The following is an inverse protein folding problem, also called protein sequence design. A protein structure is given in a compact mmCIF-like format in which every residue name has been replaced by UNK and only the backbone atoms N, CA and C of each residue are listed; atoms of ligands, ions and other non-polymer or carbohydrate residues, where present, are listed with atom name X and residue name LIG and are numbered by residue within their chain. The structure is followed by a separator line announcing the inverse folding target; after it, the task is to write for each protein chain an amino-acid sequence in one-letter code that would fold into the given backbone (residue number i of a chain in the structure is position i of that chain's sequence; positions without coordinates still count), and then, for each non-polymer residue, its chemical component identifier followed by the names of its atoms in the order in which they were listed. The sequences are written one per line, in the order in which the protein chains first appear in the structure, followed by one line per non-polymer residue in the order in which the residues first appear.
data_IF_103771868903
#
_entry.id   IF_103771868903
#
_cell.length_a   1.000
_cell.length_b   1.000
_cell.length_c   1.000
_cell.angle_alpha   90.00
_cell.angle_beta   90.00
_cell.angle_gamma   90.00
#
_symmetry.space_group_name_H-M   'P 1'
#
loop_
_entity.id
_entity.type
_entity.pdbx_description
1 polymer ?
#
# COMPACT_ATOMS: atom_id res chain seq x y z
N UNK A 1 0.81 -26.03 -12.81
CA UNK A 1 0.70 -24.24 -12.55
C UNK A 1 1.86 -23.99 -12.92
N UNK A 2 1.99 -22.57 -13.17
CA UNK A 2 3.27 -22.01 -14.70
C UNK A 2 3.74 -21.18 -13.50
N UNK A 3 5.23 -21.28 -13.92
CA UNK A 3 6.34 -20.43 -13.12
C UNK A 3 6.05 -18.97 -12.57
N UNK A 4 5.14 -18.27 -13.55
CA UNK A 4 4.32 -16.81 -13.81
C UNK A 4 3.85 -17.12 -12.44
N UNK A 5 2.68 -17.81 -12.59
CA UNK A 5 1.87 -17.94 -11.85
C UNK A 5 2.40 -18.21 -10.26
N UNK A 6 2.82 -18.58 -9.78
CA UNK A 6 3.98 -19.21 -8.50
C UNK A 6 4.61 -18.01 -7.94
N UNK A 7 5.33 -17.04 -9.02
CA UNK A 7 6.03 -15.78 -8.76
C UNK A 7 5.01 -14.63 -8.20
N UNK A 8 3.79 -14.47 -8.99
CA UNK A 8 2.81 -13.62 -8.42
C UNK A 8 2.06 -14.21 -7.19
N UNK A 9 1.94 -15.97 -6.75
CA UNK A 9 1.14 -15.62 -5.67
C UNK A 9 2.72 -15.72 -4.56
N UNK A 10 3.23 -15.63 -4.57
CA UNK A 10 5.23 -15.65 -3.12
C UNK A 10 4.62 -14.06 -3.18
N UNK A 11 4.94 -13.26 -4.58
CA UNK A 11 5.24 -11.50 -4.49
C UNK A 11 3.79 -10.97 -3.58
N UNK A 12 2.57 -12.02 -3.61
CA UNK A 12 1.38 -11.32 -3.35
C UNK A 12 1.56 -11.91 -1.65
N UNK A 13 2.27 -12.89 -1.34
CA UNK A 13 2.33 -13.34 0.34
C UNK A 13 3.13 -12.43 1.35
N UNK A 14 4.07 -12.37 0.30
CA UNK A 14 5.03 -10.92 1.09
C UNK A 14 4.74 -9.34 0.94
N UNK A 15 3.56 -9.11 -0.14
CA UNK A 15 2.80 -8.26 -0.10
C UNK A 15 1.86 -7.83 0.93
N UNK A 16 1.34 -9.00 1.72
CA UNK A 16 0.41 -8.82 2.26
C UNK A 16 1.14 -8.98 3.97
N UNK A 17 1.70 -10.10 3.93
CA UNK A 17 2.58 -10.02 5.15
C UNK A 17 3.40 -8.54 4.98
N UNK A 18 3.94 -7.73 4.74
CA UNK A 18 4.58 -6.35 4.61
C UNK A 18 3.53 -5.45 4.91
N UNK A 19 1.99 -5.24 4.06
CA UNK A 19 1.22 -4.44 4.63
C UNK A 19 0.60 -4.66 6.08
N UNK A 20 0.58 -6.11 6.37
CA UNK A 20 0.34 -6.25 8.19
C UNK A 20 1.22 -5.42 8.50
N UNK A 21 2.35 -5.59 8.26
CA UNK A 21 3.35 -4.98 9.14
C UNK A 21 3.63 -3.25 8.96
N UNK A 22 3.99 -2.61 7.59
CA UNK A 22 3.99 -1.25 7.66
C UNK A 22 2.45 -0.98 8.02
N UNK A 23 1.22 -1.35 8.46
CA UNK A 23 0.44 -1.36 9.17
C UNK A 23 0.05 -0.91 10.70
N UNK A 24 1.01 -2.12 11.06
CA UNK A 24 0.61 -2.02 12.44
C UNK A 24 1.79 -1.41 13.42
N UNK A 25 2.70 -0.92 12.46
CA UNK A 25 4.05 -0.41 13.27
C UNK A 25 4.36 1.33 12.09
N UNK A 26 5.15 1.95 12.68
CA UNK A 26 6.08 2.86 12.37
C UNK A 26 6.97 2.01 11.40
N UNK A 27 7.25 2.93 9.94
CA UNK A 27 8.39 2.85 8.93
C UNK A 27 10.03 2.02 10.34
N UNK A 28 10.00 2.76 10.91
CA UNK A 28 11.16 3.02 11.78
C UNK A 28 11.31 1.40 12.55
N UNK A 29 10.18 1.05 13.26
CA UNK A 29 9.86 -0.08 13.98
C UNK A 29 9.52 -1.39 12.81
N UNK A 30 9.01 -1.37 11.81
CA UNK A 30 8.82 -2.35 11.12
C UNK A 30 10.17 -3.16 10.81
N UNK A 31 9.89 -4.41 10.41
CA UNK A 31 11.59 -4.94 10.46
C UNK A 31 11.26 -6.34 9.33
N UNK A 32 11.88 -6.99 8.42
CA UNK A 32 12.14 -7.97 7.29
C UNK A 32 11.91 -8.75 8.46
N UNK A 33 12.07 -9.02 9.30
CA UNK A 33 12.27 -10.07 10.15
C UNK A 33 10.93 -10.21 10.31
N UNK A 34 10.16 -9.52 10.94
CA UNK A 34 9.11 -9.88 11.45
C UNK A 34 7.73 -9.83 9.70
N UNK A 35 8.44 -9.83 9.11
CA UNK A 35 7.26 -10.30 7.64
C UNK A 35 7.85 -11.42 7.26
N UNK A 36 8.78 -11.92 7.24
CA UNK A 36 9.58 -13.35 7.31
C UNK A 36 8.50 -14.12 8.16
N UNK A 37 8.99 -14.04 9.61
CA UNK A 37 8.27 -15.12 10.25
C UNK A 37 6.24 -15.10 10.31
N UNK A 38 5.69 -13.81 10.19
CA UNK A 38 4.11 -13.93 10.24
C UNK A 38 3.89 -14.73 8.74
N UNK A 39 4.64 -15.55 7.73
CA UNK A 39 4.09 -16.40 6.49
C UNK A 39 5.30 -17.08 6.56
N UNK A 40 6.41 -17.58 7.58
CA UNK A 40 7.37 -18.32 7.65
C UNK A 40 7.85 -18.28 6.19
N UNK A 41 8.42 -17.47 5.61
CA UNK A 41 9.22 -17.18 4.45
C UNK A 41 10.42 -16.86 4.93
N UNK A 42 11.19 -17.60 4.07
CA UNK A 42 12.79 -16.94 4.01
C UNK A 42 12.97 -15.13 3.67
N UNK A 43 14.59 -14.86 4.10
CA UNK A 43 14.60 -13.70 3.97
C UNK A 43 15.29 -13.53 2.12
N UNK A 44 15.72 -15.00 2.38
CA UNK A 44 16.44 -15.04 0.98
C UNK A 44 15.19 -14.97 -0.40
N UNK A 45 14.02 -15.56 -0.26
CA UNK A 45 13.37 -15.13 -0.45
C UNK A 45 12.30 -13.70 -1.06
N UNK A 46 12.54 -13.22 0.19
CA UNK A 46 11.80 -11.44 0.23
C UNK A 46 12.98 -11.17 -0.60
N UNK A 47 14.07 -10.78 -0.16
CA UNK A 47 15.23 -10.06 -1.36
C UNK A 47 15.11 -10.45 -2.67
N UNK A 48 14.63 -11.58 -2.77
CA UNK A 48 15.01 -12.47 -4.58
C UNK A 48 13.61 -10.90 -4.79
N UNK A 49 12.51 -10.75 -4.24
CA UNK A 49 11.29 -10.47 -5.01
C UNK A 49 11.48 -8.66 -4.42
N UNK A 50 11.98 -8.13 -3.50
CA UNK A 50 12.21 -7.16 -3.10
C UNK A 50 13.51 -6.39 -2.61
N UNK A 51 14.71 -5.98 -3.47
CA UNK A 51 16.30 -5.67 -2.73
C UNK A 51 16.22 -5.11 -1.63
N UNK A 52 15.05 -4.50 -0.72
CA UNK A 52 15.93 -3.58 0.17
C UNK A 52 13.92 -3.45 1.17
N UNK A 53 14.24 -3.56 2.19
CA UNK A 53 12.94 -2.86 3.15
C UNK A 53 12.28 -1.47 2.09
N UNK A 54 12.82 -0.16 1.97
CA UNK A 54 12.55 0.36 1.41
C UNK A 54 11.55 0.28 -0.09
N UNK A 55 11.89 -0.87 -0.67
CA UNK A 55 11.40 -0.87 -2.39
C UNK A 55 10.75 -2.10 -1.70
N UNK A 56 10.35 -2.36 -0.40
CA UNK A 56 9.20 -3.27 -0.62
C UNK A 56 7.73 -2.36 0.23
N UNK A 57 8.37 -1.11 0.82
CA UNK A 57 7.36 -0.16 1.65
C UNK A 57 6.83 0.63 0.64
N UNK A 58 7.58 0.82 -0.07
CA UNK A 58 7.16 1.89 -1.52
C UNK A 58 6.54 1.06 -2.58
N UNK A 59 6.39 -0.30 -2.52
CA UNK A 59 5.35 -1.32 -3.15
C UNK A 59 4.03 -1.05 -2.97
N UNK A 60 4.32 -1.26 -1.66
CA UNK A 60 3.25 -1.37 -0.69
C UNK A 60 2.06 -0.26 -1.06
N UNK A 61 2.76 1.11 -0.80
CA UNK A 61 2.40 2.45 -0.74
C UNK A 61 1.80 2.51 -2.17
N UNK A 62 2.39 2.48 -3.26
CA UNK A 62 1.72 2.16 -4.27
C UNK A 62 0.75 1.28 -4.67
N UNK A 63 0.91 0.41 -4.35
CA UNK A 63 -0.52 -0.79 -4.23
C UNK A 63 -1.66 0.42 -3.39
N UNK A 64 -1.54 0.88 -1.91
CA UNK A 64 -2.64 1.49 -1.57
C UNK A 64 -3.29 2.76 -2.82
N UNK A 65 -2.06 3.27 -3.05
CA UNK A 65 -2.41 4.70 -3.89
C UNK A 65 -3.18 4.36 -5.15
N UNK A 66 -2.60 3.02 -5.68
CA UNK A 66 -3.48 2.41 -7.21
C UNK A 66 -5.15 2.19 -6.82
N UNK A 67 -5.41 1.44 -5.52
CA UNK A 67 -6.45 1.04 -5.28
C UNK A 67 -7.39 2.18 -4.96
N UNK A 68 -6.53 2.94 -4.24
CA UNK A 68 -7.14 4.02 -3.71
C UNK A 68 -7.98 5.09 -5.36
N UNK A 69 -7.38 5.26 -6.23
CA UNK A 69 -7.56 5.86 -7.27
C UNK A 69 -8.40 5.15 -8.00
N UNK A 70 -8.19 3.87 -7.91
CA UNK A 70 -9.22 2.88 -9.43
C UNK A 70 -10.45 3.17 -8.20
N UNK A 71 -10.56 2.94 -6.80
CA UNK A 71 -11.90 3.09 -6.46
C UNK A 71 -12.46 4.23 -6.26
N UNK A 72 -11.54 5.82 -6.67
CA UNK A 72 -12.79 7.02 -6.67
C UNK A 72 -13.01 7.07 -8.15
N UNK A 73 -11.78 7.10 -8.76
CA UNK A 73 -12.15 7.04 -10.20
C UNK A 73 -13.44 6.38 -10.79
N UNK A 74 -13.51 5.07 -10.25
CA UNK A 74 -15.02 4.21 -10.76
C UNK A 74 -15.96 4.72 -10.52
N UNK A 75 -16.30 5.48 -9.15
CA UNK A 75 -17.23 6.05 -8.70
C UNK A 75 -17.42 7.56 -9.03
N UNK A 76 -16.77 8.38 -9.85
CA UNK A 76 -16.90 9.72 -9.97
C UNK A 76 -16.59 10.00 -11.39
N UNK A 77 -16.54 8.80 -12.26
CA UNK A 77 -16.51 8.79 -14.07
C UNK A 77 -17.45 9.82 -14.41
N UNK A 78 -19.03 9.90 -14.18
CA UNK A 78 -19.64 11.04 -14.73
C UNK A 78 -19.44 11.96 -14.82
N UNK A 79 -18.70 12.73 -13.87
CA UNK A 79 -17.86 13.81 -13.62
C UNK A 79 -19.14 15.35 -13.82
N UNK A 80 -20.22 14.79 -13.25
CA UNK A 80 -21.40 15.40 -12.94
C UNK A 80 -21.67 16.37 -11.95
N UNK A 81 -21.83 17.56 -11.18
CA UNK A 81 -22.52 18.57 -10.90
C UNK A 81 -21.25 19.96 -10.51
N UNK A 82 -21.09 20.25 -9.77
CA UNK A 82 -20.26 21.69 -9.31
C UNK A 82 -18.97 21.32 -8.80
N UNK A 83 -18.40 22.17 -8.81
CA UNK A 83 -16.52 21.92 -8.06
C UNK A 83 -16.61 21.75 -6.91
N UNK A 84 -17.43 22.04 -5.89
CA UNK A 84 -18.00 21.95 -4.29
C UNK A 84 -18.71 20.12 -4.19
N UNK A 85 -19.32 20.11 -5.24
CA UNK A 85 -19.88 19.14 -5.29
C UNK A 85 -19.23 18.04 -5.41
N UNK A 86 -18.59 17.90 -6.20
CA UNK A 86 -17.10 16.74 -6.75
C UNK A 86 -16.09 17.07 -5.83
N UNK A 87 -15.59 17.63 -5.19
CA UNK A 87 -15.14 17.58 -3.74
C UNK A 87 -15.63 16.63 -3.11
N UNK A 88 -16.72 17.27 -2.37
CA UNK A 88 -17.28 16.41 -1.34
C UNK A 88 -17.70 15.19 -1.49
N UNK A 89 -17.54 14.69 -3.25
CA UNK A 89 -18.02 13.07 -3.51
C UNK A 89 -16.45 12.33 -3.97
N UNK A 90 -15.51 13.23 -3.65
CA UNK A 90 -14.20 12.82 -3.40
C UNK A 90 -12.97 12.47 -1.86
N UNK A 91 -14.18 13.18 -0.80
CA UNK A 91 -13.79 12.58 0.50
C UNK A 91 -14.95 11.79 0.67
N UNK A 92 -16.30 11.51 0.28
CA UNK A 92 -17.03 10.86 0.76
C UNK A 92 -16.10 9.23 0.27
N UNK A 93 -16.05 9.53 -1.19
CA UNK A 93 -15.33 7.96 -1.97
C UNK A 93 -13.97 7.29 -1.12
N UNK A 94 -12.99 8.42 -1.03
CA UNK A 94 -11.47 8.41 0.02
C UNK A 94 -11.90 7.67 1.18
N UNK A 95 -12.73 8.19 2.62
CA UNK A 95 -13.96 8.15 3.57
C UNK A 95 -14.05 6.32 3.70
N UNK A 96 -14.84 6.46 2.25
CA UNK A 96 -15.51 5.19 2.38
C UNK A 96 -14.86 4.00 1.88
N UNK A 97 -13.63 4.16 1.08
CA UNK A 97 -12.34 2.88 1.06
C UNK A 97 -11.60 2.83 1.97
N UNK A 98 -11.24 3.66 2.87
CA UNK A 98 -10.84 3.03 3.94
C UNK A 98 -11.40 2.83 5.26
N UNK A 99 -12.62 3.36 5.15
CA UNK A 99 -13.38 2.24 6.26
C UNK A 99 -13.30 1.05 5.64
N UNK A 100 -13.66 0.63 4.77
CA UNK A 100 -13.58 -0.67 4.69
C UNK A 100 -12.18 -1.29 4.17
N UNK A 101 -11.23 -0.80 4.35
CA UNK A 101 -10.00 -1.31 4.10
C UNK A 101 -8.81 -0.43 5.28
N UNK A 102 -8.65 -0.55 6.66
CA UNK A 102 -8.40 -0.45 7.89
C UNK A 102 -6.72 -0.01 7.38
N UNK A 103 -6.13 -1.70 6.61
CA UNK A 103 -4.80 -1.65 6.71
C UNK A 103 -4.36 -0.54 5.75
N UNK A 104 -5.09 -0.11 4.99
CA UNK A 104 -4.40 0.71 3.86
C UNK A 104 -4.33 2.36 4.51
N UNK A 105 -5.74 2.85 5.40
CA UNK A 105 -5.68 3.64 5.83
C UNK A 105 -4.45 4.10 6.89
N UNK A 106 -3.59 3.14 7.25
CA UNK A 106 -2.91 3.12 8.17
C UNK A 106 -1.49 3.46 7.40
N UNK A 107 -1.48 2.87 6.35
CA UNK A 107 -0.72 2.90 5.57
C UNK A 107 -0.56 4.13 4.70
N UNK A 108 -1.40 4.95 4.47
CA UNK A 108 -1.47 6.21 3.95
C UNK A 108 -1.30 7.48 5.02
N UNK A 109 -1.66 7.09 6.21
CA UNK A 109 -1.87 8.35 6.78
C UNK A 109 0.32 8.40 7.25
N UNK A 110 0.75 7.13 7.48
CA UNK A 110 2.38 6.78 7.65
C UNK A 110 3.42 7.14 6.63
N UNK A 111 2.56 7.15 5.24
CA UNK A 111 3.07 7.62 3.73
C UNK A 111 3.09 9.09 3.66
N UNK A 112 1.56 9.60 3.79
CA UNK A 112 1.71 11.04 3.86
C UNK A 112 1.64 11.90 5.02
N UNK A 113 1.61 11.92 6.35
CA UNK A 113 1.20 12.24 7.56
C UNK A 113 2.91 12.10 8.26
N UNK A 114 3.38 11.25 8.13
CA UNK A 114 4.65 10.91 8.65
C UNK A 114 5.42 10.10 8.15
N UNK A 115 5.68 10.71 6.85
CA UNK A 115 6.34 9.69 5.75
C UNK A 115 7.79 9.67 6.01
N UNK A 116 8.56 8.37 6.23
CA UNK A 116 9.80 8.29 6.42
C UNK A 116 11.26 9.72 5.17
N UNK A 117 11.52 10.04 5.92
CA UNK A 117 12.37 11.11 5.85
C UNK A 117 13.09 10.90 4.24
N UNK A 118 13.55 9.59 4.25
CA UNK A 118 14.71 9.33 3.32
C UNK A 118 13.54 9.27 2.21
N UNK A 119 12.50 8.63 2.31
CA UNK A 119 11.54 8.34 1.19
C UNK A 119 10.38 9.31 0.45
N UNK A 120 10.45 10.54 1.31
CA UNK A 120 9.30 11.67 0.61
C UNK A 120 9.31 11.65 -0.73
N UNK A 121 10.71 12.24 -1.23
CA UNK A 121 10.71 12.22 -2.78
C UNK A 121 9.60 11.36 -3.37
N UNK A 122 10.23 10.08 -3.16
CA UNK A 122 9.57 8.46 -4.16
C UNK A 122 8.26 8.04 -3.68
N UNK A 123 7.76 8.87 -2.33
CA UNK A 123 6.08 8.75 -2.43
C UNK A 123 5.31 9.62 -3.00
N UNK A 124 5.66 10.87 -2.63
CA UNK A 124 5.35 11.94 -3.96
C UNK A 124 4.65 11.17 -4.78
N UNK A 125 6.07 11.17 -5.56
CA UNK A 125 5.84 10.63 -7.22
C UNK A 125 4.76 8.89 -7.42
N UNK A 126 4.50 8.90 -6.48
CA UNK A 126 3.63 7.06 -6.58
C UNK A 126 2.14 8.20 -7.06
#
# INVERSE_FOLDING_TARGET
MKREEKNQQMRRRIMDSALAEFSGQSYGASSVNNICSAQGISKGIIYHYFKTKDELFLACVKECFSLLTAYISERMQQGEGTARERLEQYFTCRMAFFASHPIYQRLFCEAIVSPPEHLSAEIQNC
#
